data_IF_430202793873
#
_entry.id   IF_430202793873
#
_cell.length_a   1.000
_cell.length_b   1.000
_cell.length_c   1.000
_cell.angle_alpha   90.00
_cell.angle_beta   90.00
_cell.angle_gamma   90.00
#
_symmetry.space_group_name_H-M   'P 1'
#
loop_
_entity.id
_entity.type
_entity.pdbx_description
1 polymer ?
#
# COMPACT_ATOMS: atom_id res chain seq x y z
N UNK A 1 -9.99 11.77 18.09
CA UNK A 1 -10.53 12.22 19.00
C UNK A 1 -12.11 11.37 19.84
N UNK A 2 -12.56 10.58 18.90
CA UNK A 2 -13.84 9.97 18.87
C UNK A 2 -12.91 8.00 19.26
N UNK A 3 -11.86 8.18 19.57
CA UNK A 3 -10.88 6.93 20.15
C UNK A 3 -11.05 5.59 19.07
N UNK A 4 -11.54 5.66 17.83
CA UNK A 4 -10.88 5.20 16.52
C UNK A 4 -9.28 5.25 16.52
N UNK A 5 -8.73 3.94 16.03
CA UNK A 5 -7.27 4.37 15.59
C UNK A 5 -7.31 4.63 14.03
N UNK A 6 -6.53 5.94 13.53
CA UNK A 6 -5.98 6.20 12.51
C UNK A 6 -4.86 5.25 11.78
N UNK A 7 -5.05 4.35 10.41
CA UNK A 7 -4.26 4.15 10.09
C UNK A 7 -3.64 4.90 8.74
N UNK A 8 -2.55 4.98 8.48
CA UNK A 8 -1.81 5.06 7.01
C UNK A 8 -1.79 3.62 5.82
N UNK A 9 -2.12 4.34 5.00
CA UNK A 9 -1.92 3.14 3.93
C UNK A 9 -0.82 3.90 2.93
N UNK A 10 -0.29 3.19 1.85
CA UNK A 10 0.34 3.64 0.65
C UNK A 10 1.63 4.14 1.36
N UNK A 11 2.31 5.45 0.85
CA UNK A 11 3.53 5.95 1.56
C UNK A 11 3.72 7.05 2.50
N UNK A 12 2.56 7.43 3.56
CA UNK A 12 2.03 8.62 4.46
C UNK A 12 3.32 7.82 5.39
N UNK A 13 3.40 6.56 5.93
CA UNK A 13 3.89 5.57 6.66
C UNK A 13 5.82 6.21 6.62
N UNK A 14 6.11 6.57 5.38
CA UNK A 14 7.58 7.39 4.89
C UNK A 14 8.07 8.37 5.86
N UNK A 15 6.68 9.27 5.99
CA UNK A 15 7.09 10.48 6.68
C UNK A 15 7.39 10.19 8.26
N UNK A 16 8.19 10.75 8.77
CA UNK A 16 8.68 10.46 10.29
C UNK A 16 7.77 11.89 10.93
N UNK A 17 7.69 13.01 10.02
CA UNK A 17 6.18 14.15 10.75
C UNK A 17 4.97 13.57 10.76
N UNK A 18 4.72 12.61 10.02
CA UNK A 18 3.27 11.71 10.32
C UNK A 18 3.09 10.97 11.24
N UNK A 19 4.40 10.20 11.43
CA UNK A 19 4.48 9.58 12.78
C UNK A 19 4.13 10.37 14.14
N UNK A 20 5.32 11.41 13.93
CA UNK A 20 5.17 12.32 15.16
C UNK A 20 3.91 13.20 15.82
N UNK A 21 2.88 13.10 14.25
CA UNK A 21 1.96 13.47 14.77
C UNK A 21 0.74 13.01 14.80
N UNK A 22 1.03 11.46 15.28
CA UNK A 22 0.07 10.58 15.40
C UNK A 22 -1.12 10.27 14.35
N UNK A 23 -0.91 10.75 12.95
CA UNK A 23 -1.07 10.43 11.57
C UNK A 23 -1.12 8.83 11.27
N UNK A 24 -0.08 8.34 11.67
CA UNK A 24 0.48 6.76 11.46
C UNK A 24 1.48 6.11 13.08
N UNK A 25 1.33 5.05 12.75
CA UNK A 25 2.78 4.65 13.93
C UNK A 25 3.36 4.03 12.97
N UNK A 26 3.30 3.80 11.79
CA UNK A 26 4.56 3.28 11.48
C UNK A 26 5.74 4.39 11.78
N UNK A 27 7.05 4.11 12.09
CA UNK A 27 8.18 4.76 12.31
C UNK A 27 9.27 4.27 11.34
N UNK A 28 9.42 5.29 10.24
CA UNK A 28 10.20 5.30 9.36
C UNK A 28 11.80 5.40 9.58
N UNK A 29 12.06 5.77 10.58
CA UNK A 29 13.18 5.78 10.82
C UNK A 29 14.24 4.51 10.69
N UNK A 30 15.88 4.33 10.74
CA UNK A 30 16.41 3.32 10.74
C UNK A 30 15.99 2.68 12.33
N UNK A 31 16.39 1.13 12.33
CA UNK A 31 16.27 0.12 13.10
C UNK A 31 16.51 0.83 14.76
N UNK A 32 16.23 1.06 16.05
CA UNK A 32 17.07 1.88 17.03
C UNK A 32 16.16 1.09 18.46
N UNK A 33 16.97 1.72 19.50
CA UNK A 33 15.83 1.52 20.79
C UNK A 33 15.70 2.97 20.89
N UNK A 34 14.58 2.45 21.68
CA UNK A 34 14.03 4.20 22.21
C UNK A 34 13.94 4.11 24.09
N UNK A 35 13.96 4.41 25.24
CA UNK A 35 13.84 4.51 26.27
C UNK A 35 12.68 5.49 26.42
N UNK A 36 10.88 5.18 26.55
CA UNK A 36 9.94 5.45 26.80
C UNK A 36 9.76 6.34 27.95
N UNK A 37 11.18 6.06 29.31
CA UNK A 37 10.93 6.74 30.38
C UNK A 37 12.13 8.18 30.43
N UNK A 38 13.58 8.26 29.24
CA UNK A 38 14.38 9.32 29.76
C UNK A 38 14.77 9.23 28.27
N UNK A 39 13.74 9.34 27.60
CA UNK A 39 13.99 9.34 25.81
C UNK A 39 15.46 9.52 25.57
N UNK A 40 16.20 8.12 25.90
CA UNK A 40 17.56 7.59 25.73
C UNK A 40 17.10 6.85 24.29
N UNK A 41 17.92 6.85 23.37
CA UNK A 41 18.14 6.42 22.02
C UNK A 41 18.70 6.17 21.63
N UNK A 42 19.42 5.02 20.77
CA UNK A 42 20.58 4.34 20.56
C UNK A 42 20.37 3.58 18.90
N UNK A 43 20.76 4.22 17.82
CA UNK A 43 20.50 3.68 16.54
C UNK A 43 21.58 2.61 16.12
N UNK A 44 20.83 1.71 15.35
CA UNK A 44 22.15 0.99 14.70
C UNK A 44 22.70 1.38 13.91
N UNK A 45 23.65 0.52 13.52
CA UNK A 45 24.41 0.47 12.41
C UNK A 45 23.62 -0.04 11.61
N UNK A 46 24.01 -0.11 10.27
CA UNK A 46 23.25 -0.17 8.78
C UNK A 46 23.59 -1.77 8.73
N UNK A 47 22.52 -2.45 8.20
CA UNK A 47 22.37 -3.60 7.92
C UNK A 47 22.63 -4.61 9.12
N UNK A 48 22.62 -4.09 10.38
CA UNK A 48 22.28 -5.16 11.86
C UNK A 48 21.07 -5.26 12.00
N UNK A 49 19.97 -4.95 11.46
CA UNK A 49 18.91 -5.42 12.04
C UNK A 49 18.14 -5.10 10.76
N UNK A 50 16.95 -5.50 10.58
CA UNK A 50 16.28 -5.18 9.22
C UNK A 50 14.84 -4.45 9.88
N UNK A 51 14.64 -4.48 11.32
CA UNK A 51 13.14 -3.91 11.74
C UNK A 51 13.82 -3.69 13.08
N UNK A 52 13.14 -2.69 13.49
CA UNK A 52 13.25 -2.63 15.13
C UNK A 52 12.20 -3.11 15.85
N UNK A 53 11.24 -3.63 15.55
CA UNK A 53 10.60 -4.56 15.73
C UNK A 53 11.24 -6.31 16.52
N UNK A 54 11.65 -6.40 15.65
CA UNK A 54 12.99 -7.69 15.75
C UNK A 54 14.06 -7.99 16.55
N UNK A 55 14.16 -6.61 17.40
CA UNK A 55 15.25 -6.19 18.14
C UNK A 55 15.13 -6.56 20.00
N UNK A 56 16.28 -7.91 20.35
CA UNK A 56 15.76 -8.73 21.27
C UNK A 56 15.92 -7.49 22.40
N UNK A 57 15.00 -7.90 23.69
CA UNK A 57 14.79 -6.66 24.47
C UNK A 57 15.96 -6.44 24.98
N UNK A 58 16.03 -4.94 25.46
CA UNK A 58 16.86 -4.38 25.98
C UNK A 58 16.91 -3.13 27.19
N UNK A 59 17.48 -3.19 27.97
CA UNK A 59 17.34 -2.54 29.33
C UNK A 59 18.67 -0.44 28.88
N UNK A 60 17.82 0.22 29.41
CA UNK A 60 18.20 1.61 29.06
C UNK A 60 19.58 1.49 30.38
N UNK A 61 20.62 1.90 29.30
CA UNK A 61 22.14 2.51 30.57
C UNK A 61 21.79 3.45 31.35
N UNK A 62 20.99 4.40 30.83
CA UNK A 62 21.37 5.52 31.51
C UNK A 62 20.25 5.20 32.43
N UNK A 63 18.60 4.78 32.48
CA UNK A 63 18.09 5.21 33.88
C UNK A 63 17.28 3.85 33.99
N UNK A 64 17.93 2.30 33.30
CA UNK A 64 17.63 1.30 34.15
C UNK A 64 16.26 0.73 33.46
N UNK A 65 15.60 1.28 33.00
CA UNK A 65 13.90 0.92 32.60
C UNK A 65 14.41 0.29 30.68
N UNK A 66 13.21 -0.78 30.94
CA UNK A 66 13.52 -1.59 29.49
C UNK A 66 13.04 -0.46 28.16
N UNK A 67 13.86 -0.50 26.95
CA UNK A 67 13.87 0.21 26.25
C UNK A 67 12.59 -0.52 24.97
N UNK A 68 11.83 0.30 23.69
CA UNK A 68 11.49 -0.15 23.12
C UNK A 68 11.77 -0.26 21.73
N UNK A 69 12.23 -1.47 21.04
CA UNK A 69 12.69 -1.85 19.04
C UNK A 69 11.73 -0.80 18.63
N UNK A 70 12.41 0.07 17.42
CA UNK A 70 11.47 0.74 16.87
C UNK A 70 11.79 0.89 15.83
N UNK A 71 11.42 1.24 14.68
CA UNK A 71 12.19 1.68 12.93
C UNK A 71 11.87 1.02 12.06
N UNK A 72 11.89 1.18 11.11
CA UNK A 72 11.40 -0.06 9.80
C UNK A 72 12.20 0.21 8.36
N UNK A 73 13.25 1.52 8.79
CA UNK A 73 14.12 1.65 7.83
C UNK A 73 13.59 2.01 6.58
N UNK A 74 12.67 2.93 6.43
CA UNK A 74 11.69 3.32 4.88
C UNK A 74 11.91 4.67 4.93
N UNK A 75 12.85 4.67 3.59
CA UNK A 75 13.56 6.11 2.94
C UNK A 75 12.04 6.98 2.79
N UNK A 76 12.20 8.52 3.12
CA UNK A 76 11.74 9.41 2.85
C UNK A 76 11.26 9.92 1.54
N UNK A 77 12.23 10.08 0.81
CA UNK A 77 12.08 10.01 -0.70
C UNK A 77 11.10 9.07 -1.25
N UNK A 78 10.77 8.07 -0.78
CA UNK A 78 9.69 7.59 -1.81
C UNK A 78 8.08 8.08 -1.52
N UNK A 79 8.19 9.28 -0.26
CA UNK A 79 6.62 10.59 -0.36
C UNK A 79 7.48 11.36 -0.93
N UNK A 80 8.44 11.83 -1.38
CA UNK A 80 8.36 13.13 -1.81
C UNK A 80 9.69 13.15 -2.82
N UNK A 81 10.32 11.80 -3.41
CA UNK A 81 11.36 12.47 -4.08
C UNK A 81 12.78 13.38 -3.54
N UNK A 82 13.92 12.38 -4.11
CA UNK A 82 15.02 13.46 -3.65
C UNK A 82 14.81 15.13 -3.03
N UNK A 83 14.36 15.65 -3.94
CA UNK A 83 14.40 17.41 -4.19
C UNK A 83 13.04 17.79 -3.93
N UNK A 84 12.00 17.02 -3.32
CA UNK A 84 10.46 17.24 -2.98
C UNK A 84 9.61 17.36 -4.48
N UNK A 85 9.95 16.69 -5.11
CA UNK A 85 9.86 16.62 -6.88
C UNK A 85 8.31 16.27 -7.01
N UNK A 86 8.23 15.31 -6.07
CA UNK A 86 6.92 14.29 -6.32
C UNK A 86 5.59 14.66 -5.10
N UNK A 87 4.40 14.96 -5.96
CA UNK A 87 3.60 14.97 -4.88
C UNK A 87 3.08 14.19 -4.13
N UNK A 88 2.92 14.61 -3.20
CA UNK A 88 2.70 13.01 -2.23
C UNK A 88 1.08 12.71 -2.39
N UNK A 89 1.28 11.41 -2.31
CA UNK A 89 -0.21 10.66 -2.28
C UNK A 89 -0.42 10.79 -0.40
N UNK A 90 -1.95 10.86 -0.17
CA UNK A 90 -2.28 11.11 1.17
C UNK A 90 -3.27 10.07 1.13
N UNK A 91 -2.90 9.01 1.67
CA UNK A 91 -4.04 7.71 1.62
C UNK A 91 -3.99 7.69 3.14
N UNK A 92 -5.34 7.44 3.80
CA UNK A 92 -5.46 7.02 5.29
C UNK A 92 -7.36 6.27 5.69
N UNK A 93 -6.44 5.53 6.63
CA UNK A 93 -7.82 4.79 6.84
C UNK A 93 -8.54 4.86 7.99
N UNK A 94 -9.23 4.81 7.53
CA UNK A 94 -10.76 5.68 8.90
C UNK A 94 -11.04 4.27 9.04
N UNK A 95 -12.50 4.33 10.53
CA UNK A 95 -13.06 3.15 10.04
C UNK A 95 -13.97 3.66 9.36
N UNK A 96 -14.88 2.81 8.32
CA UNK A 96 -16.33 2.69 7.38
C UNK A 96 -17.42 3.77 8.34
N UNK A 97 -17.77 3.45 9.54
CA UNK A 97 -18.69 4.02 10.40
C UNK A 97 -18.18 5.38 10.79
N UNK A 98 -17.01 5.75 10.42
CA UNK A 98 -16.54 7.51 10.73
C UNK A 98 -15.92 8.04 9.64
N UNK A 99 -15.85 7.22 8.59
CA UNK A 99 -15.53 8.21 7.27
C UNK A 99 -16.55 9.49 6.62
N UNK A 100 -17.69 9.32 6.87
CA UNK A 100 -18.66 10.32 6.56
C UNK A 100 -18.01 11.62 7.43
N UNK A 101 -17.92 11.43 8.78
CA UNK A 101 -17.66 12.71 9.37
C UNK A 101 -15.98 13.21 9.29
N UNK A 102 -15.32 12.42 8.85
CA UNK A 102 -13.89 12.34 8.79
C UNK A 102 -14.00 13.65 7.48
N UNK A 103 -14.82 12.88 6.38
CA UNK A 103 -14.56 13.98 4.89
C UNK A 103 -14.88 14.84 5.45
N UNK A 104 -16.58 15.49 5.89
CA UNK A 104 -17.18 16.76 6.61
C UNK A 104 -16.52 17.56 7.14
N UNK A 105 -15.14 17.09 8.08
CA UNK A 105 -14.16 17.77 9.04
C UNK A 105 -13.41 18.48 7.74
N UNK A 106 -13.23 17.70 6.61
CA UNK A 106 -12.11 18.60 5.57
C UNK A 106 -12.71 19.80 5.29
N UNK A 107 -13.89 20.44 5.07
CA UNK A 107 -14.87 21.42 4.83
C UNK A 107 -14.41 22.53 5.93
N UNK A 108 -14.30 21.89 7.40
CA UNK A 108 -14.17 22.73 8.43
C UNK A 108 -12.58 23.58 8.15
N UNK A 109 -12.12 22.39 7.74
CA UNK A 109 -10.48 22.90 7.96
C UNK A 109 -10.00 23.90 6.47
N UNK A 110 -10.57 23.38 5.80
CA UNK A 110 -10.41 24.35 4.73
C UNK A 110 -10.97 24.81 4.15
N UNK A 111 -12.86 25.07 4.54
CA UNK A 111 -13.64 26.27 3.83
C UNK A 111 -14.66 25.24 2.81
N UNK A 112 -15.77 24.99 3.05
CA UNK A 112 -16.41 24.93 2.54
C UNK A 112 -16.60 24.41 0.78
N UNK A 113 -16.27 26.15 0.28
CA UNK A 113 -16.36 26.00 -1.27
C UNK A 113 -14.85 25.69 -1.89
N UNK A 114 -13.61 25.03 -1.11
CA UNK A 114 -12.54 24.69 -1.29
C UNK A 114 -12.54 22.97 -1.34
N UNK A 115 -13.34 22.44 -0.71
CA UNK A 115 -12.91 21.10 -0.83
C UNK A 115 -14.24 20.02 -1.58
N UNK A 116 -13.92 19.57 -2.46
CA UNK A 116 -15.15 18.82 -3.74
C UNK A 116 -14.48 17.41 -3.36
N UNK A 117 -15.44 16.16 -3.79
CA UNK A 117 -15.23 15.23 -4.17
C UNK A 117 -14.38 14.67 -5.10
N UNK A 118 -13.48 13.97 -5.45
CA UNK A 118 -12.72 13.64 -6.28
C UNK A 118 -13.33 12.96 -7.28
N UNK A 119 -14.07 13.34 -8.66
CA UNK A 119 -14.60 12.59 -9.74
C UNK A 119 -13.89 11.67 -10.62
N UNK A 120 -14.31 10.60 -11.00
CA UNK A 120 -13.83 9.91 -11.94
C UNK A 120 -14.79 9.47 -13.12
N UNK A 121 -14.00 9.06 -14.53
CA UNK A 121 -14.70 8.80 -15.13
C UNK A 121 -14.73 7.07 -15.59
N UNK A 122 -15.53 6.56 -15.82
CA UNK A 122 -15.83 5.08 -16.39
C UNK A 122 -15.52 5.25 -17.98
N UNK A 123 -14.38 4.12 -18.13
CA UNK A 123 -14.65 4.09 -19.90
C UNK A 123 -15.27 2.58 -20.30
N UNK A 124 -15.56 2.06 -21.29
CA UNK A 124 -15.86 1.34 -21.85
C UNK A 124 -14.58 0.64 -21.58
N UNK A 125 -14.74 -1.05 -21.26
CA UNK A 125 -13.23 -1.77 -21.38
C UNK A 125 -13.45 -2.60 -22.52
N UNK A 126 -12.03 -3.31 -22.90
CA UNK A 126 -12.44 -4.13 -24.36
C UNK A 126 -13.15 -5.01 -24.35
N UNK A 127 -12.73 -5.57 -23.29
CA UNK A 127 -13.81 -6.97 -23.32
C UNK A 127 -15.25 -6.70 -23.09
N UNK A 128 -15.98 -5.54 -22.65
CA UNK A 128 -17.19 -5.11 -22.76
C UNK A 128 -17.51 -4.87 -24.05
N UNK A 129 -16.47 -3.86 -24.66
CA UNK A 129 -16.61 -3.38 -26.09
C UNK A 129 -17.04 -4.44 -26.75
N UNK A 130 -16.06 -5.56 -26.77
CA UNK A 130 -16.38 -6.78 -27.74
C UNK A 130 -17.66 -7.57 -27.17
N UNK A 131 -18.25 -7.88 -26.14
CA UNK A 131 -19.30 -8.21 -25.67
C UNK A 131 -20.80 -7.42 -26.33
N UNK A 132 -20.91 -6.01 -26.59
CA UNK A 132 -21.04 -4.92 -26.93
C UNK A 132 -21.69 -5.22 -28.34
N UNK A 133 -20.20 -5.89 -29.22
CA UNK A 133 -20.39 -5.31 -30.79
C UNK A 133 -20.96 -6.83 -31.21
N UNK A 134 -20.66 -7.89 -30.14
CA UNK A 134 -21.43 -9.15 -30.42
C UNK A 134 -22.79 -9.12 -30.07
N UNK A 135 -23.51 -8.30 -29.10
CA UNK A 135 -24.84 -8.34 -28.79
C UNK A 135 -24.94 -7.06 -29.93
N UNK A 136 -25.09 -6.32 -30.69
CA UNK A 136 -25.51 -5.43 -31.91
C UNK A 136 -25.54 -6.48 -33.16
N UNK A 137 -24.75 -7.35 -33.20
CA UNK A 137 -24.77 -8.01 -34.60
C UNK A 137 -25.76 -9.08 -33.87
N UNK A 138 -26.27 -9.46 -33.09
CA UNK A 138 -27.26 -10.73 -32.49
C UNK A 138 -28.38 -10.17 -32.71
N UNK A 139 -28.49 -8.84 -32.20
CA UNK A 139 -29.68 -7.59 -32.64
C UNK A 139 -30.18 -7.32 -33.87
N UNK A 140 -29.35 -7.48 -34.65
CA UNK A 140 -29.56 -7.27 -36.19
C UNK A 140 -29.92 -8.95 -36.42
N UNK A 141 -29.05 -9.54 -36.23
CA UNK A 141 -29.76 -11.41 -36.41
C UNK A 141 -28.06 -11.71 -37.48
N UNK A 142 -27.43 -10.63 -37.79
CA UNK A 142 -26.14 -11.05 -38.56
C UNK A 142 -25.23 -11.89 -37.59
N UNK A 143 -25.16 -11.68 -36.54
CA UNK A 143 -24.18 -13.14 -35.86
C UNK A 143 -23.70 -14.27 -35.99
N UNK A 144 -23.95 -14.75 -37.21
CA UNK A 144 -23.14 -15.95 -37.75
C UNK A 144 -22.77 -15.33 -38.95
N UNK A 145 -22.96 -14.51 -39.52
CA UNK A 145 -22.24 -13.50 -40.45
C UNK A 145 -20.77 -12.93 -40.46
N UNK A 146 -21.33 -12.70 -39.30
CA UNK A 146 -19.80 -11.39 -38.79
C UNK A 146 -18.61 -12.50 -38.49
N UNK A 147 -17.51 -11.98 -38.99
CA UNK A 147 -16.43 -13.17 -38.53
C UNK A 147 -15.55 -11.76 -36.56
N UNK A 148 -15.32 -12.84 -36.32
CA UNK A 148 -14.75 -12.49 -35.16
C UNK A 148 -13.98 -11.01 -34.92
N UNK A 149 -12.95 -11.38 -35.92
CA UNK A 149 -12.26 -10.03 -36.54
C UNK A 149 -12.66 -8.54 -36.69
N UNK A 150 -14.05 -9.34 -37.20
CA UNK A 150 -14.85 -7.17 -37.41
C UNK A 150 -15.49 -7.23 -36.14
N UNK A 151 -15.78 -8.51 -35.39
CA UNK A 151 -16.03 -7.99 -33.76
C UNK A 151 -15.41 -7.29 -33.21
N UNK A 152 -13.90 -7.74 -33.52
CA UNK A 152 -12.99 -7.16 -32.44
C UNK A 152 -12.46 -5.55 -32.48
N UNK A 153 -12.38 -5.11 -34.09
CA UNK A 153 -12.55 -3.98 -34.82
C UNK A 153 -13.29 -3.07 -34.20
N UNK A 154 -14.58 -3.75 -34.55
CA UNK A 154 -16.09 -2.51 -34.11
C UNK A 154 -15.29 -2.11 -32.12
N UNK A 155 -15.08 -3.81 -31.12
CA UNK A 155 -14.73 -3.54 -30.51
C UNK A 155 -13.63 -2.42 -30.22
N UNK A 156 -12.71 -2.13 -30.70
CA UNK A 156 -11.33 -1.44 -30.54
C UNK A 156 -12.21 0.21 -30.94
N UNK A 157 -12.78 0.45 -31.16
CA UNK A 157 -13.31 1.59 -31.76
C UNK A 157 -14.64 1.94 -30.69
N UNK A 158 -14.60 1.12 -29.99
CA UNK A 158 -15.33 1.60 -28.27
C UNK A 158 -14.89 1.57 -27.34
N UNK A 159 -13.50 1.07 -27.35
CA UNK A 159 -12.82 0.81 -26.07
C UNK A 159 -12.34 2.19 -25.63
N UNK A 160 -12.60 2.22 -24.46
CA UNK A 160 -11.67 3.68 -24.04
C UNK A 160 -12.73 4.62 -23.96
N UNK A 161 -14.18 4.54 -24.38
CA UNK A 161 -15.08 5.58 -24.68
C UNK A 161 -15.55 5.90 -22.99
N UNK A 162 -15.78 7.13 -22.80
CA UNK A 162 -16.22 7.44 -21.64
C UNK A 162 -18.02 6.63 -21.66
N UNK A 163 -18.34 5.95 -20.50
CA UNK A 163 -19.40 5.70 -20.04
C UNK A 163 -20.09 6.16 -19.46
N UNK A 164 -19.43 6.49 -18.06
CA UNK A 164 -20.15 7.16 -16.76
C UNK A 164 -19.08 8.00 -16.17
N UNK A 165 -20.12 9.26 -15.45
CA UNK A 165 -19.38 9.94 -14.65
C UNK A 165 -19.49 9.44 -12.89
N UNK A 166 -18.36 9.63 -12.22
CA UNK A 166 -19.29 8.89 -10.62
C UNK A 166 -17.80 9.72 -9.40
N UNK A 167 -18.08 9.34 -8.23
CA UNK A 167 -17.21 9.85 -7.28
C UNK A 167 -16.32 9.13 -7.16
N UNK A 168 -14.64 9.20 -6.37
CA UNK A 168 -14.66 8.68 -5.70
C UNK A 168 -14.70 8.00 -4.47
N UNK A 169 -14.27 6.73 -4.17
CA UNK A 169 -15.04 6.78 -2.42
C UNK A 169 -14.35 7.55 -1.41
N UNK A 170 -12.98 7.69 -1.47
CA UNK A 170 -12.53 7.91 -0.05
C UNK A 170 -11.78 9.69 -0.86
N UNK A 171 -12.03 9.77 -2.12
CA UNK A 171 -11.48 10.32 -2.78
C UNK A 171 -11.76 12.23 -2.08
N UNK A 172 -10.54 13.30 -1.79
CA UNK A 172 -11.25 14.55 -1.26
C UNK A 172 -10.17 15.50 -2.17
N UNK A 173 -11.03 16.29 -2.76
CA UNK A 173 -10.34 16.97 -3.12
C UNK A 173 -10.05 18.77 -2.98
N UNK A 174 -8.62 19.20 -2.22
CA UNK A 174 -8.63 20.30 -1.96
C UNK A 174 -8.16 21.68 -2.82
N UNK A 175 -8.93 22.98 -2.87
CA UNK A 175 -8.55 23.94 -3.75
C UNK A 175 -7.94 24.36 -3.12
N UNK A 176 -6.69 25.17 -3.91
CA UNK A 176 -5.80 26.56 -2.46
C UNK A 176 -6.74 27.28 -2.49
N UNK A 177 -6.39 28.10 -1.58
CA UNK A 177 -7.04 29.35 -0.87
C UNK A 177 -7.06 30.36 -1.49
N UNK A 178 -6.49 30.44 -2.72
CA UNK A 178 -6.07 31.75 -3.26
C UNK A 178 -6.81 31.70 -5.01
N UNK A 179 -7.30 30.50 -5.29
CA UNK A 179 -7.84 29.97 -6.22
C UNK A 179 -9.86 29.52 -6.30
N UNK A 180 -10.34 29.52 -7.28
CA UNK A 180 -11.43 28.92 -7.41
C UNK A 180 -11.37 27.70 -8.29
N UNK A 181 -12.40 26.92 -8.01
CA UNK A 181 -12.32 25.36 -8.43
C UNK A 181 -12.37 25.41 -10.17
N UNK A 182 -12.96 26.70 -10.77
CA UNK A 182 -13.09 26.59 -12.28
C UNK A 182 -11.93 27.18 -12.48
N UNK A 183 -10.73 27.39 -11.88
CA UNK A 183 -9.56 27.18 -12.69
C UNK A 183 -8.58 26.77 -12.83
N UNK A 184 -9.60 24.63 -12.40
CA UNK A 184 -9.10 23.58 -12.33
C UNK A 184 -9.53 22.90 -12.57
N UNK A 185 -11.42 23.13 -12.62
CA UNK A 185 -12.42 21.70 -13.22
C UNK A 185 -13.59 22.63 -13.19
N UNK A 186 -14.38 22.29 -13.91
CA UNK A 186 -15.76 22.04 -13.63
C UNK A 186 -16.01 21.22 -12.25
N UNK A 187 -17.50 21.60 -11.88
CA UNK A 187 -18.14 20.66 -10.61
C UNK A 187 -19.42 20.27 -10.96
N UNK A 188 -19.66 18.87 -10.86
CA UNK A 188 -21.13 18.39 -10.67
C UNK A 188 -21.49 17.99 -9.52
N UNK A 189 -22.96 18.08 -9.69
CA UNK A 189 -23.65 17.28 -8.24
C UNK A 189 -24.16 15.50 -9.01
N UNK A 190 -23.96 14.60 -7.57
CA UNK A 190 -24.36 13.20 -7.81
C UNK A 190 -25.12 13.33 -8.55
N UNK A 191 -25.66 12.25 -9.53
CA UNK A 191 -27.39 11.90 -9.80
C UNK A 191 -27.71 13.21 -10.53
N UNK A 192 -27.23 14.32 -10.74
CA UNK A 192 -28.04 15.93 -11.17
C UNK A 192 -28.56 16.27 -9.93
N UNK A 193 -27.97 15.61 -8.32
CA UNK A 193 -29.36 16.02 -7.75
C UNK A 193 -28.49 17.41 -6.60
N UNK A 194 -29.34 18.51 -7.17
CA UNK A 194 -28.69 19.86 -6.29
C UNK A 194 -28.97 20.24 -4.76
N UNK A 195 -29.53 19.02 -4.46
CA UNK A 195 -29.47 19.19 -2.84
C UNK A 195 -28.34 18.43 -2.08
N UNK A 196 -27.80 17.31 -3.17
CA UNK A 196 -26.48 16.55 -2.29
C UNK A 196 -25.46 17.89 -1.71
N UNK A 197 -25.16 17.15 -0.62
CA UNK A 197 -24.47 18.09 0.36
C UNK A 197 -22.87 18.05 -0.31
N UNK A 198 -22.78 17.32 -1.27
CA UNK A 198 -21.11 17.09 -2.05
C UNK A 198 -21.05 17.90 -3.27
N UNK A 199 -20.51 18.27 -3.42
CA UNK A 199 -19.82 18.73 -5.18
C UNK A 199 -18.82 18.18 -5.40
N UNK A 200 -18.92 16.89 -6.86
CA UNK A 200 -18.05 16.38 -7.09
C UNK A 200 -17.11 17.47 -8.13
N UNK A 201 -15.24 16.98 -8.20
CA UNK A 201 -15.15 17.68 -9.59
C UNK A 201 -15.15 16.92 -10.98
N UNK A 202 -15.61 17.75 -12.16
CA UNK A 202 -15.79 16.83 -13.21
C UNK A 202 -15.03 16.00 -13.92
N UNK A 203 -13.75 16.57 -14.10
CA UNK A 203 -12.62 16.14 -14.33
C UNK A 203 -11.97 14.72 -13.65
N UNK A 204 -11.57 13.96 -14.40
CA UNK A 204 -11.09 12.67 -13.30
C UNK A 204 -9.25 13.89 -12.55
N UNK A 205 -9.33 12.77 -11.56
CA UNK A 205 -8.36 13.30 -10.88
C UNK A 205 -6.63 13.29 -11.56
N UNK A 206 -6.83 12.22 -12.45
CA UNK A 206 -5.29 11.97 -13.42
C UNK A 206 -4.93 12.78 -14.13
N UNK A 207 -6.24 14.20 -14.64
CA UNK A 207 -5.96 14.66 -15.16
C UNK A 207 -5.31 16.59 -14.84
N UNK A 208 -5.87 16.08 -13.35
CA UNK A 208 -5.50 17.23 -12.62
C UNK A 208 -4.28 17.33 -11.39
N UNK A 209 -4.01 16.70 -11.48
CA UNK A 209 -3.16 15.73 -9.47
C UNK A 209 -2.56 17.02 -9.89
N UNK A 210 -1.37 17.17 -10.72
CA UNK A 210 -0.60 17.81 -10.58
C UNK A 210 -0.40 19.46 -9.97
N UNK A 211 -1.80 19.91 -10.38
CA UNK A 211 -2.12 21.21 -9.76
C UNK A 211 -2.76 21.29 -8.54
N UNK A 212 -3.65 20.28 -8.21
CA UNK A 212 -4.54 19.98 -6.71
C UNK A 212 -3.87 18.98 -5.26
N UNK A 213 -4.11 19.33 -4.24
CA UNK A 213 -3.69 18.03 -3.90
C UNK A 213 -5.37 17.14 -3.57
N UNK A 214 -4.72 16.02 -3.40
CA UNK A 214 -5.97 15.13 -2.95
C UNK A 214 -5.26 14.23 -1.73
N UNK A 215 -6.55 14.54 -1.07
CA UNK A 215 -6.40 12.75 0.19
C UNK A 215 -7.54 11.91 0.13
N UNK A 216 -7.05 10.78 -0.02
CA UNK A 216 -7.87 9.54 0.35
C UNK A 216 -8.31 9.50 1.65
N UNK A 217 -9.28 9.76 2.23
CA UNK A 217 -10.16 9.13 3.37
C UNK A 217 -10.96 7.77 3.13
N UNK A 218 -10.28 6.90 2.94
CA UNK A 218 -10.80 5.65 2.76
C UNK A 218 -11.48 5.10 4.34
N UNK A 219 -12.79 4.48 3.86
CA UNK A 219 -13.74 3.89 5.48
C UNK A 219 -13.22 2.76 4.98
N UNK A 220 -12.21 1.97 5.74
CA UNK A 220 -11.89 0.65 6.08
C UNK A 220 -12.78 -0.44 7.86
N UNK A 221 -11.89 -1.66 7.27
CA UNK A 221 -12.80 -2.35 8.86
C UNK A 221 -12.19 -2.57 9.67
N UNK A 222 -10.71 -2.64 9.63
CA UNK A 222 -10.12 -2.73 10.69
C UNK A 222 -9.99 -1.62 11.93
N UNK A 223 -10.13 -0.68 11.77
CA UNK A 223 -9.86 0.66 12.60
C UNK A 223 -11.57 0.30 13.31
N UNK A 224 -12.80 -0.48 12.89
CA UNK A 224 -13.67 -0.68 13.41
C UNK A 224 -13.72 -1.74 14.38
N UNK A 225 -12.78 -2.97 13.98
CA UNK A 225 -12.72 -4.22 14.35
C UNK A 225 -11.76 -4.08 15.52
N UNK A 226 -10.46 -3.07 15.42
CA UNK A 226 -9.94 -2.66 16.53
C UNK A 226 -10.55 -2.17 18.05
N UNK A 227 -11.44 -1.21 17.43
CA UNK A 227 -12.30 -0.49 18.19
C UNK A 227 -13.18 -1.36 19.20
N UNK A 228 -13.82 -2.31 18.54
CA UNK A 228 -14.84 -3.07 19.41
C UNK A 228 -14.16 -4.30 19.58
N UNK A 229 -12.78 -4.65 18.97
CA UNK A 229 -11.82 -5.39 20.61
C UNK A 229 -11.80 -4.99 22.03
N UNK A 230 -11.36 -3.34 21.66
CA UNK A 230 -10.75 -2.62 22.31
C UNK A 230 -12.08 -2.31 23.38
N UNK A 231 -13.11 -2.40 22.91
CA UNK A 231 -14.64 -1.97 23.76
C UNK A 231 -14.35 -3.21 24.79
N UNK A 232 -14.69 -4.34 24.13
CA UNK A 232 -15.14 -6.22 24.34
C UNK A 232 -13.70 -6.47 25.40
N UNK A 233 -12.67 -5.91 25.03
CA UNK A 233 -11.79 -6.76 26.11
C UNK A 233 -11.08 -5.71 27.16
N UNK A 234 -11.25 -4.27 27.15
CA UNK A 234 -10.44 -3.21 27.81
C UNK A 234 -8.93 -3.10 27.44
N UNK A 235 -8.52 -3.76 26.10
CA UNK A 235 -6.77 -3.77 26.25
C UNK A 235 -6.93 -2.62 24.97
N UNK A 236 -6.00 -1.32 25.72
CA UNK A 236 -6.18 -0.68 24.57
C UNK A 236 -4.66 -1.11 23.39
N UNK A 237 -4.95 -0.80 22.11
CA UNK A 237 -4.68 -1.80 21.27
C UNK A 237 -3.08 -1.45 20.86
N UNK A 238 -2.66 0.05 21.01
CA UNK A 238 -1.26 0.92 21.13
C UNK A 238 -0.60 0.20 22.31
N UNK A 239 -1.32 -0.52 23.62
CA UNK A 239 -0.02 -1.51 24.67
C UNK A 239 -0.13 -2.80 24.22
N UNK A 240 -0.09 -3.27 22.78
CA UNK A 240 0.28 -4.87 22.94
C UNK A 240 1.06 -4.79 22.19
N UNK A 241 1.91 -5.93 22.45
CA UNK A 241 3.35 -6.07 21.98
C UNK A 241 3.62 -6.54 20.71
N UNK A 242 4.32 -5.77 19.97
CA UNK A 242 4.58 -6.44 18.84
C UNK A 242 6.14 -7.39 18.29
N UNK A 243 6.38 -7.87 19.19
CA UNK A 243 7.55 -8.59 19.49
C UNK A 243 6.59 -10.20 20.03
N UNK A 244 5.92 -10.11 20.85
CA UNK A 244 4.85 -11.82 21.07
C UNK A 244 5.00 -12.50 20.39
N UNK A 245 6.09 -13.80 20.78
CA UNK A 245 6.10 -15.00 19.79
C UNK A 245 4.77 -15.69 19.86
N UNK A 246 3.89 -16.09 20.61
CA UNK A 246 2.79 -16.84 20.83
C UNK A 246 1.80 -15.94 19.34
N UNK A 247 2.07 -14.70 19.63
CA UNK A 247 1.43 -13.75 18.45
C UNK A 247 1.78 -14.19 17.18
N UNK A 248 3.07 -14.66 17.33
CA UNK A 248 3.75 -14.38 15.64
C UNK A 248 3.76 -15.84 15.36
N UNK A 249 3.47 -16.48 15.82
CA UNK A 249 3.43 -17.89 15.88
C UNK A 249 2.31 -18.26 15.34
N UNK A 250 0.75 -17.87 15.64
CA UNK A 250 -0.39 -17.51 15.01
C UNK A 250 -0.65 -17.77 13.21
N UNK A 251 0.55 -16.92 12.69
CA UNK A 251 0.95 -16.73 11.44
C UNK A 251 1.22 -18.34 10.66
N UNK A 252 1.82 -19.08 11.53
CA UNK A 252 2.07 -20.43 11.44
C UNK A 252 1.43 -21.51 11.31
N UNK A 253 0.74 -21.46 12.93
CA UNK A 253 -0.01 -22.30 13.28
C UNK A 253 -1.20 -22.02 14.27
N UNK A 254 -2.02 -22.88 14.89
CA UNK A 254 -3.30 -22.23 15.54
C UNK A 254 -2.95 -22.73 17.09
N UNK A 255 -1.72 -23.52 17.39
CA UNK A 255 -1.29 -23.38 18.53
C UNK A 255 -1.75 -23.08 19.90
N UNK A 256 -1.35 -21.60 19.67
CA UNK A 256 -1.59 -20.59 20.79
C UNK A 256 -3.26 -20.27 21.22
N UNK A 257 -3.54 -20.90 19.66
CA UNK A 257 -4.99 -20.11 20.52
C UNK A 257 -5.84 -21.63 21.31
N UNK A 258 -5.49 -22.22 21.33
CA UNK A 258 -5.94 -23.67 22.08
C UNK A 258 -6.84 -24.27 21.63
N UNK A 259 -7.20 -24.31 20.43
CA UNK A 259 -8.10 -24.62 19.34
C UNK A 259 -7.95 -24.98 18.41
N UNK A 260 -8.84 -26.30 18.00
CA UNK A 260 -8.12 -27.04 16.95
C UNK A 260 -9.01 -26.71 15.51
N UNK A 261 -8.54 -25.78 14.64
CA UNK A 261 -8.81 -25.62 13.54
C UNK A 261 -8.90 -26.22 12.13
N UNK A 262 -8.47 -27.91 12.47
CA UNK A 262 -8.62 -28.54 11.26
C UNK A 262 -10.21 -29.03 10.86
N UNK A 263 -11.30 -28.67 11.46
CA UNK A 263 -12.54 -28.39 11.05
C UNK A 263 -13.04 -27.84 10.36
N UNK A 264 -12.46 -26.06 10.00
CA UNK A 264 -12.65 -25.70 8.74
C UNK A 264 -11.64 -24.99 8.33
N UNK A 265 -10.94 -26.11 7.58
CA UNK A 265 -9.53 -26.16 7.63
C UNK A 265 -8.29 -25.64 7.43
N UNK A 266 -8.09 -25.21 7.96
CA UNK A 266 -7.09 -23.74 8.59
C UNK A 266 -6.27 -24.22 9.60
N UNK A 267 -4.76 -24.14 9.05
CA UNK A 267 -3.65 -24.63 9.54
C UNK A 267 -3.03 -23.35 10.55
N UNK A 268 -3.51 -22.35 10.38
CA UNK A 268 -2.89 -21.31 11.05
C UNK A 268 -4.24 -20.69 11.74
N UNK A 269 -3.67 -19.36 12.92
CA UNK A 269 -4.56 -18.67 13.47
C UNK A 269 -5.15 -17.11 12.48
N UNK A 270 -4.44 -16.99 11.16
CA UNK A 270 -4.65 -16.48 10.26
C UNK A 270 -5.91 -15.93 9.73
N UNK A 271 -6.77 -16.59 9.76
CA UNK A 271 -8.15 -16.87 8.85
C UNK A 271 -8.71 -15.55 9.02
N UNK A 272 -8.55 -14.67 10.40
CA UNK A 272 -9.81 -13.39 10.49
C UNK A 272 -8.49 -12.52 10.45
N UNK A 273 -7.36 -12.53 10.05
CA UNK A 273 -6.53 -10.72 10.02
C UNK A 273 -7.25 -10.18 9.28
N UNK A 274 -6.69 -9.24 9.12
CA UNK A 274 -6.45 -8.35 8.19
C UNK A 274 -5.63 -8.63 7.21
N UNK A 275 -6.12 -8.49 5.60
CA UNK A 275 -4.60 -8.86 4.55
C UNK A 275 -4.01 -10.36 4.51
N UNK A 276 -3.99 -10.84 5.88
CA UNK A 276 -3.37 -12.13 5.73
C UNK A 276 -4.28 -13.35 5.34
N UNK A 277 -5.56 -13.11 6.10
CA UNK A 277 -6.82 -14.09 5.83
C UNK A 277 -7.39 -14.75 4.84
N UNK A 278 -6.53 -14.07 3.60
CA UNK A 278 -7.33 -14.66 2.83
C UNK A 278 -6.35 -16.10 2.13
N UNK A 279 -6.94 -16.70 1.02
CA UNK A 279 -6.43 -18.57 0.61
C UNK A 279 -4.88 -18.27 0.20
N UNK A 280 -5.26 -17.09 -0.47
CA UNK A 280 -3.45 -16.78 -1.41
C UNK A 280 -2.13 -16.50 -0.40
N UNK A 281 -2.61 -15.75 0.56
CA UNK A 281 -1.88 -15.03 1.57
C UNK A 281 -1.22 -16.57 2.74
N UNK A 282 -3.01 -17.60 3.39
CA UNK A 282 -2.29 -18.05 4.02
C UNK A 282 -0.94 -18.97 3.57
N UNK A 283 -1.33 -19.26 1.78
CA UNK A 283 -0.64 -20.63 1.22
C UNK A 283 1.07 -19.85 1.26
N UNK A 284 0.85 -18.72 0.90
CA UNK A 284 2.62 -18.06 1.53
C UNK A 284 3.07 -18.35 2.39
N UNK A 285 2.21 -18.12 3.64
CA UNK A 285 2.36 -17.90 5.07
C UNK A 285 3.23 -19.34 5.59
N UNK A 286 2.40 -20.71 4.78
CA UNK A 286 2.46 -22.12 4.43
C UNK A 286 3.96 -22.28 4.18
N UNK A 287 4.19 -21.71 3.14
CA UNK A 287 5.65 -22.16 2.37
C UNK A 287 6.62 -21.51 3.02
N UNK A 288 6.38 -20.04 3.41
CA UNK A 288 7.76 -19.35 4.13
C UNK A 288 7.80 -19.60 5.10
N UNK A 289 6.92 -20.05 5.82
CA UNK A 289 7.03 -20.06 7.50
C UNK A 289 7.78 -18.26 8.48
N UNK A 290 7.19 -17.74 8.56
CA UNK A 290 7.38 -16.41 8.85
C UNK A 290 8.03 -16.67 10.04
N UNK A 291 9.20 -15.95 10.72
CA UNK A 291 9.27 -15.95 12.17
C UNK A 291 9.24 -14.83 12.96
N UNK A 292 9.73 -13.60 12.14
CA UNK A 292 10.11 -11.97 12.23
C UNK A 292 8.65 -11.20 11.66
N UNK A 293 8.79 -10.00 12.54
CA UNK A 293 7.89 -8.95 12.07
C UNK A 293 8.58 -8.79 10.61
N UNK A 294 9.90 -8.59 10.19
CA UNK A 294 10.33 -8.49 8.72
C UNK A 294 9.74 -9.25 8.36
N UNK A 295 9.65 -10.66 8.44
CA UNK A 295 9.23 -11.52 7.70
C UNK A 295 7.74 -11.20 6.94
N UNK A 296 6.95 -11.02 7.54
CA UNK A 296 5.40 -10.52 7.66
C UNK A 296 5.40 -9.40 7.04
N UNK A 297 6.48 -8.59 6.75
CA UNK A 297 6.59 -7.42 6.29
C UNK A 297 6.69 -7.55 4.70
N UNK A 298 7.58 -8.39 4.56
CA UNK A 298 7.49 -8.96 3.30
C UNK A 298 6.83 -9.97 2.63
N UNK A 299 5.77 -10.35 3.22
CA UNK A 299 5.30 -11.34 2.85
C UNK A 299 3.93 -10.28 2.71
N UNK A 300 3.70 -9.31 3.47
CA UNK A 300 2.66 -8.07 3.04
C UNK A 300 3.28 -7.72 1.64
N UNK A 301 4.01 -6.95 1.44
CA UNK A 301 4.37 -6.89 0.17
C UNK A 301 4.44 -7.52 -1.09
N UNK A 302 4.98 -8.99 -1.22
CA UNK A 302 5.03 -10.12 -1.77
C UNK A 302 3.45 -10.12 -2.47
N UNK A 303 2.45 -10.18 -1.65
CA UNK A 303 0.90 -10.68 -1.43
C UNK A 303 0.27 -9.53 -2.53
N UNK A 304 0.65 -8.01 -2.15
CA UNK A 304 -0.56 -6.96 -2.65
C UNK A 304 0.33 -6.17 -4.44
N UNK A 305 1.00 -6.73 -4.18
CA UNK A 305 1.90 -6.63 -5.90
C UNK A 305 1.48 -7.63 -7.03
N UNK A 306 1.58 -7.35 -8.23
CA UNK A 306 0.91 -7.74 -9.14
C UNK A 306 2.56 -7.87 -9.92
N UNK A 307 2.77 -9.88 -9.98
CA UNK A 307 3.67 -10.63 -10.57
C UNK A 307 5.00 -10.06 -9.88
N UNK A 308 5.05 -10.08 -8.68
CA UNK A 308 6.10 -9.98 -7.57
C UNK A 308 6.45 -11.36 -6.93
N UNK A 309 5.21 -11.97 -6.36
CA UNK A 309 5.33 -13.54 -5.78
C UNK A 309 4.72 -14.86 -6.58
N UNK A 310 4.12 -14.94 -7.22
CA UNK A 310 4.12 -16.13 -8.19
C UNK A 310 4.46 -15.95 -9.87
N UNK A 311 5.28 -16.99 -9.79
CA UNK A 311 6.14 -17.07 -11.45
C UNK A 311 7.52 -16.05 -10.42
N UNK A 312 8.29 -15.61 -9.84
CA UNK A 312 8.75 -14.70 -9.18
C UNK A 312 9.54 -14.73 -8.14
N UNK A 313 9.41 -14.13 -7.50
CA UNK A 313 10.01 -14.75 -5.89
C UNK A 313 9.71 -16.22 -5.31
N UNK A 314 8.66 -16.55 -5.16
CA UNK A 314 7.77 -17.78 -5.22
C UNK A 314 8.90 -19.16 -5.82
N UNK A 315 9.27 -18.75 -7.38
CA UNK A 315 10.15 -19.72 -7.76
C UNK A 315 11.73 -19.35 -7.53
N UNK A 316 11.87 -18.61 -7.27
CA UNK A 316 13.36 -18.23 -6.56
C UNK A 316 13.83 -18.82 -5.27
N UNK A 317 12.67 -19.04 -4.43
CA UNK A 317 12.72 -19.05 -3.05
C UNK A 317 12.86 -20.65 -3.18
N UNK A 318 11.82 -21.11 -3.54
CA UNK A 318 11.62 -22.57 -4.14
C UNK A 318 12.83 -23.85 -4.38
N UNK A 319 13.55 -22.19 -5.84
CA UNK A 319 14.85 -23.19 -6.29
C UNK A 319 16.15 -22.76 -5.56
N UNK A 320 15.75 -22.11 -4.21
CA UNK A 320 16.82 -21.96 -3.35
C UNK A 320 18.27 -20.88 -3.95
N UNK A 321 17.65 -20.02 -5.05
CA UNK A 321 18.57 -19.16 -5.52
C UNK A 321 18.89 -18.04 -4.61
N UNK A 322 17.96 -17.90 -3.70
CA UNK A 322 18.06 -16.53 -2.43
C UNK A 322 16.64 -17.14 -1.83
N UNK A 323 16.84 -16.43 -0.52
CA UNK A 323 16.02 -16.61 0.64
C UNK A 323 14.86 -15.62 0.48
N UNK A 324 13.42 -15.65 1.78
CA UNK A 324 12.64 -14.59 2.02
C UNK A 324 13.13 -13.63 2.27
N UNK A 325 14.75 -13.45 3.02
CA UNK A 325 14.66 -11.99 3.08
C UNK A 325 15.29 -11.43 2.38
N UNK A 326 15.78 -11.88 1.07
CA UNK A 326 16.45 -11.22 0.05
C UNK A 326 15.57 -10.82 -1.19
N UNK A 327 14.46 -11.57 -1.21
CA UNK A 327 13.93 -11.21 -2.68
C UNK A 327 12.86 -9.56 -2.15
N UNK A 328 12.89 -9.28 -3.36
CA UNK A 328 12.02 -7.99 -3.57
C UNK A 328 10.53 -8.15 -3.21
N UNK A 329 10.67 -7.51 -1.76
CA UNK A 329 8.83 -7.86 -0.95
C UNK A 329 8.27 -6.16 -1.28
N UNK A 330 8.67 -5.51 -1.20
CA UNK A 330 8.23 -3.91 -1.27
C UNK A 330 9.35 -2.80 -2.28
N UNK A 331 8.74 -1.82 -2.59
CA UNK A 331 9.14 -0.97 -4.01
C UNK A 331 10.71 -0.23 -3.00
N UNK A 332 10.34 -0.45 -1.98
CA UNK A 332 11.22 0.62 -1.16
C UNK A 332 12.45 0.09 -1.11
N UNK A 333 12.63 -1.43 -0.98
CA UNK A 333 13.78 -2.46 -0.48
C UNK A 333 14.92 -2.36 -1.52
N UNK A 334 13.83 -2.12 -3.30
CA UNK A 334 14.36 -1.61 -4.76
C UNK A 334 15.60 -0.73 -4.43
N UNK A 335 15.10 -0.07 -4.04
CA UNK A 335 16.06 1.99 -3.95
C UNK A 335 17.16 1.31 -2.78
N UNK A 336 16.84 0.75 -1.33
CA UNK A 336 17.61 0.45 -0.36
C UNK A 336 18.87 -0.47 -0.77
N UNK A 337 18.55 -1.17 -1.36
CA UNK A 337 19.31 -2.75 -2.13
C UNK A 337 20.33 -1.72 -3.12
N UNK A 338 19.71 -1.10 -3.95
CA UNK A 338 20.80 -0.35 -4.92
C UNK A 338 21.59 0.90 -4.20
N UNK A 339 21.23 1.01 -3.53
CA UNK A 339 21.71 2.09 -2.90
C UNK A 339 23.25 1.38 -1.97
N UNK A 340 22.90 0.52 -1.63
CA UNK A 340 23.42 -0.42 -0.84
C UNK A 340 24.61 -0.88 -1.33
N UNK A 341 24.22 -1.55 -2.83
CA UNK A 341 25.01 -1.76 -4.12
C UNK A 341 26.35 -1.00 -4.39
N UNK A 342 26.11 0.50 -4.34
CA UNK A 342 26.90 1.96 -4.75
C UNK A 342 25.79 2.59 -5.96
N UNK A 343 25.17 2.38 -6.16
CA UNK A 343 24.65 3.00 -7.21
C UNK A 343 24.06 4.41 -7.13
N UNK A 344 24.53 5.18 -7.85
CA UNK A 344 23.67 6.74 -7.76
C UNK A 344 22.32 6.95 -6.95
N UNK A 345 22.15 7.66 -5.94
CA UNK A 345 20.85 7.77 -4.92
C UNK A 345 19.34 8.17 -6.40
N UNK A 346 19.71 8.47 -6.92
CA UNK A 346 18.78 9.09 -8.06
C UNK A 346 18.49 8.36 -8.74
N UNK A 347 19.37 7.09 -9.78
CA UNK A 347 19.39 6.43 -10.22
C UNK A 347 18.45 5.24 -9.48
N UNK A 348 19.03 4.63 -8.77
CA UNK A 348 18.37 3.87 -7.53
C UNK A 348 16.92 4.28 -7.27
N UNK A 349 16.46 5.59 -7.30
CA UNK A 349 14.92 6.08 -7.47
C UNK A 349 14.10 6.15 -8.70
N UNK A 350 14.93 6.64 -9.70
CA UNK A 350 13.95 5.57 -10.85
C UNK A 350 13.83 4.67 -11.22
N UNK A 351 14.98 3.77 -11.23
CA UNK A 351 14.87 1.94 -10.80
C UNK A 351 13.52 1.83 -10.47
N UNK A 352 13.82 2.32 -8.82
CA UNK A 352 12.88 1.60 -7.87
C UNK A 352 10.97 2.16 -8.96
N UNK A 353 11.12 3.45 -9.13
CA UNK A 353 9.46 4.04 -9.68
C UNK A 353 9.52 3.33 -11.31
N UNK A 354 10.27 3.06 -11.86
CA UNK A 354 10.18 2.45 -13.34
C UNK A 354 9.61 0.86 -12.86
N UNK A 355 10.31 -0.11 -11.94
CA UNK A 355 10.04 -1.28 -11.43
C UNK A 355 8.17 -0.99 -10.99
N UNK A 356 8.37 -0.57 -9.85
CA UNK A 356 6.80 -0.12 -9.21
C UNK A 356 5.57 -0.31 -10.12
N UNK A 357 5.72 0.61 -11.57
CA UNK A 357 4.64 1.02 -12.48
C UNK A 357 4.85 -0.02 -13.53
N UNK A 358 5.73 -1.46 -13.33
CA UNK A 358 5.66 -2.16 -14.32
C UNK A 358 6.20 -1.73 -15.97
N UNK A 359 7.19 -0.76 -15.74
CA UNK A 359 7.65 -0.27 -17.10
C UNK A 359 9.26 -0.69 -17.25
N UNK A 360 9.70 -1.61 -16.30
CA UNK A 360 11.15 -2.05 -16.89
C UNK A 360 11.29 -2.88 -17.97
N UNK A 361 10.28 -3.30 -18.58
CA UNK A 361 10.96 -4.23 -19.91
C UNK A 361 10.84 -2.55 -20.75
N UNK A 362 10.39 -1.72 -20.88
CA UNK A 362 10.10 -0.70 -21.95
C UNK A 362 11.65 -0.04 -21.37
N UNK A 363 11.32 0.46 -20.10
CA UNK A 363 12.48 1.85 -19.67
C UNK A 363 13.68 1.03 -19.61
N UNK A 364 14.17 -0.40 -19.25
CA UNK A 364 15.38 -0.77 -19.00
C UNK A 364 16.30 -0.18 -20.11
N UNK A 365 15.79 -0.75 -21.08
CA UNK A 365 16.80 -0.89 -22.71
C UNK A 365 17.25 0.69 -23.17
N UNK A 366 16.20 0.90 -22.84
CA UNK A 366 16.10 2.73 -23.14
C UNK A 366 17.35 4.23 -22.05
N UNK A 367 17.06 3.42 -21.24
CA UNK A 367 17.92 3.69 -20.02
C UNK A 367 19.30 3.14 -19.22
N UNK A 368 19.62 1.83 -20.31
CA UNK A 368 20.87 0.88 -20.01
C UNK A 368 20.73 0.65 -18.64
N UNK A 369 19.54 0.58 -17.95
CA UNK A 369 19.39 0.39 -16.53
C UNK A 369 19.67 -0.81 -16.21
N UNK A 370 20.17 -1.93 -17.07
CA UNK A 370 20.44 -3.54 -16.70
C UNK A 370 21.99 -3.14 -16.62
N UNK A 371 22.87 -2.21 -17.83
CA UNK A 371 23.91 -2.27 -17.78
C UNK A 371 24.24 -1.61 -16.39
N UNK A 372 23.41 -0.72 -15.97
CA UNK A 372 24.01 -0.11 -14.76
C UNK A 372 24.04 -0.88 -13.50
N UNK A 373 23.31 -1.79 -13.31
CA UNK A 373 22.62 -2.42 -12.22
C UNK A 373 24.07 -3.48 -12.38
N UNK A 374 24.36 -4.39 -13.73
CA UNK A 374 25.64 -5.15 -13.48
C UNK A 374 26.97 -4.48 -13.18
N UNK A 375 26.73 -3.05 -13.75
CA UNK A 375 28.13 -2.78 -13.52
C UNK A 375 28.55 -2.59 -11.65
N UNK A 376 27.40 -2.33 -10.91
CA UNK A 376 27.55 -2.49 -9.70
C UNK A 376 27.05 -4.03 -9.05
N UNK A 377 27.76 -5.07 -9.53
CA UNK A 377 27.37 -6.07 -8.85
C UNK A 377 26.23 -6.40 -8.75
N UNK A 378 24.95 -6.03 -9.23
CA UNK A 378 23.50 -6.35 -8.78
C UNK A 378 23.08 -8.35 -9.84
N UNK A 379 23.07 -8.88 -8.94
CA UNK A 379 22.85 -10.30 -9.42
C UNK A 379 21.57 -10.51 -10.51
N UNK A 380 21.83 -11.39 -11.98
CA UNK A 380 20.87 -11.72 -13.06
C UNK A 380 19.57 -11.51 -12.46
N UNK A 381 19.45 -12.66 -11.41
CA UNK A 381 18.53 -12.91 -10.92
C UNK A 381 17.08 -11.84 -10.38
N UNK A 382 18.28 -11.22 -9.88
CA UNK A 382 17.72 -9.39 -8.70
C UNK A 382 17.16 -8.43 -9.94
N UNK A 383 17.38 -8.65 -11.11
CA UNK A 383 17.47 -7.95 -12.10
C UNK A 383 16.06 -8.93 -13.26
N UNK A 384 16.51 -9.30 -13.73
CA UNK A 384 15.08 -10.49 -13.79
C UNK A 384 13.96 -10.42 -12.97
N UNK A 385 13.81 -10.56 -11.81
CA UNK A 385 12.89 -10.32 -10.92
C UNK A 385 12.37 -9.07 -11.05
N UNK A 386 12.96 -7.78 -11.21
CA UNK A 386 12.54 -6.46 -11.92
C UNK A 386 12.31 -6.05 -12.54
N UNK A 387 12.10 -6.57 -13.72
CA UNK A 387 11.87 -6.93 -15.10
C UNK A 387 10.38 -7.93 -15.14
N UNK A 388 10.29 -8.79 -14.27
CA UNK A 388 8.72 -9.16 -14.19
C UNK A 388 7.70 -8.56 -13.39
N UNK A 389 8.50 -7.57 -12.19
CA UNK A 389 7.57 -6.81 -11.67
C UNK A 389 6.25 -5.78 -12.00
N UNK A 390 5.25 -6.21 -12.17
CA UNK A 390 4.27 -5.27 -13.23
C UNK A 390 3.88 -4.04 -12.04
N UNK A 391 3.63 -4.64 -10.81
CA UNK A 391 2.84 -3.10 -9.87
C UNK A 391 3.47 -3.97 -7.89
N UNK A 392 3.62 -2.71 -7.78
CA UNK A 392 4.15 -2.92 -5.94
C UNK A 392 4.12 -2.27 -4.93
N UNK A 393 3.59 -2.11 -3.86
CA UNK A 393 2.86 -1.38 -3.03
C UNK A 393 4.46 -0.99 -1.76
N UNK A 394 4.15 0.30 -1.38
CA UNK A 394 5.25 0.70 -0.55
C UNK A 394 5.53 0.02 0.88
N UNK A 395 6.81 -0.12 1.35
CA UNK A 395 7.10 -0.83 3.04
C UNK A 395 6.02 -0.45 3.77
N UNK A 396 5.56 1.22 3.74
CA UNK A 396 5.36 1.51 4.96
C UNK A 396 3.61 1.04 5.23
N UNK A 397 3.02 0.76 3.77
CA UNK A 397 1.93 0.15 4.05
C UNK A 397 1.74 -0.96 4.50
N UNK A 398 3.01 -2.34 4.10
CA UNK A 398 3.05 -3.47 4.79
C UNK A 398 3.05 -3.71 6.18
N UNK A 399 3.82 -2.69 6.31
CA UNK A 399 4.27 -2.37 7.88
C UNK A 399 3.07 -1.85 8.60
N UNK A 400 1.92 -1.22 7.93
CA UNK A 400 1.10 -0.68 8.89
C UNK A 400 -0.16 -2.08 8.83
N UNK A 401 -0.33 -2.66 7.95
CA UNK A 401 -1.13 -3.84 8.04
C UNK A 401 -0.63 -5.24 8.71
N UNK A 402 0.50 -5.58 8.83
CA UNK A 402 1.29 -6.14 9.82
C UNK A 402 1.31 -5.83 11.40
N UNK A 403 0.77 -4.56 11.51
CA UNK A 403 0.39 -4.00 12.80
C UNK A 403 -0.61 -4.31 13.21
N UNK A 404 -1.59 -4.03 12.39
CA UNK A 404 -2.93 -4.07 12.19
C UNK A 404 -3.45 -5.73 12.63
N UNK A 405 -2.56 -6.76 11.80
CA UNK A 405 -3.05 -7.82 11.90
C UNK A 405 -2.04 -8.75 13.24
N UNK A 406 -1.13 -7.96 13.96
CA UNK A 406 -0.34 -8.73 14.86
C UNK A 406 -1.73 -7.99 16.48
N UNK A 407 -2.34 -6.78 16.06
CA UNK A 407 -3.45 -6.40 17.60
C UNK A 407 -4.76 -6.88 17.18
N UNK A 408 -5.22 -7.37 15.86
CA UNK A 408 -6.50 -8.38 16.17
C UNK A 408 -6.11 -9.68 16.53
#
# INVERSE_FOLDING_TARGET
DDGYLVGSRGSVGSSFVATMSGITEVNPLPPHYLCLHCSHSEFLEEGVAADGYDLPDKICPVCGKPMKGEGHNIPFETFLGFNADKVPDIDLNFSGAYQANAHAFTKTIFGEDHVFRAGTISTVAEKTAYGYAKGYAETLGIDNEVRSAELERIARGCGGVKRTTGQHPGGIIVIPRDYDVFDFTPYQYPADDLSAEWRTTHFDFHAIHDNVLKFDILGHVDPTVIRMLQDLTGVDPKTIPTNDTKVMSLFTTSDALGVDLSYINCKSGALGLPEFGTTFVRSMLDQTKPQTFNDLVIISGLSHGTDVYLGNAETLIKNGTCTLKEVIGCRDDIMVYLIEKGLPNKDAFDIMECVRKGKSPAVFPEKKYEELMKEYNVPQWYIDSCKKIKYMFPKAHAVAYVLSAIRV
#
